data_IF_651789184506
#
_entry.id   IF_651789184506
#
_cell.length_a   1.000
_cell.length_b   1.000
_cell.length_c   1.000
_cell.angle_alpha   90.00
_cell.angle_beta   90.00
_cell.angle_gamma   90.00
#
_symmetry.space_group_name_H-M   'P 1'
#
loop_
_entity.id
_entity.type
_entity.pdbx_description
1 polymer ?
#
# COMPACT_ATOMS: atom_id res chain seq x y z
N UNK A 1 -9.53 6.53 23.71
CA UNK A 1 -8.88 7.50 23.46
C UNK A 1 -8.82 8.96 22.57
N UNK A 2 -9.33 8.45 20.85
CA UNK A 2 -9.38 9.34 20.14
C UNK A 2 -10.51 10.45 20.55
N UNK A 3 -11.85 9.97 21.23
CA UNK A 3 -13.36 10.50 21.48
C UNK A 3 -12.50 11.66 22.08
N UNK A 4 -12.23 11.20 23.22
CA UNK A 4 -11.26 11.90 24.59
C UNK A 4 -10.86 13.27 24.13
N UNK A 5 -9.81 12.99 22.97
CA UNK A 5 -8.70 13.76 23.18
C UNK A 5 -9.40 15.03 22.12
N UNK A 6 -10.78 14.49 21.25
CA UNK A 6 -11.61 15.65 20.52
C UNK A 6 -12.11 16.46 21.86
N UNK A 7 -13.11 15.66 22.29
CA UNK A 7 -13.27 16.13 23.22
C UNK A 7 -12.87 17.13 24.23
N UNK A 8 -11.33 16.92 24.50
CA UNK A 8 -10.46 18.20 25.00
C UNK A 8 -9.72 19.17 24.37
N UNK A 9 -9.94 18.78 23.24
CA UNK A 9 -9.42 20.01 21.72
C UNK A 9 -10.99 20.89 21.98
N UNK A 10 -12.10 20.43 21.84
CA UNK A 10 -13.56 21.14 22.05
C UNK A 10 -13.07 21.98 22.96
N UNK A 11 -13.10 21.30 24.26
CA UNK A 11 -13.47 22.23 25.55
C UNK A 11 -12.22 23.32 25.66
N UNK A 12 -11.09 22.94 25.22
CA UNK A 12 -9.93 24.00 25.24
C UNK A 12 -10.05 25.30 24.06
N UNK A 13 -10.82 24.83 23.32
CA UNK A 13 -11.00 25.81 22.04
C UNK A 13 -12.24 26.91 22.67
N UNK A 14 -13.23 26.19 23.27
CA UNK A 14 -14.13 27.33 24.08
C UNK A 14 -13.72 28.03 25.56
N UNK A 15 -12.51 27.26 26.26
CA UNK A 15 -12.22 28.04 27.56
C UNK A 15 -11.39 29.07 26.60
N UNK A 16 -10.47 28.86 25.48
CA UNK A 16 -9.76 29.78 24.90
C UNK A 16 -10.46 31.41 24.68
N UNK A 17 -11.64 31.12 23.81
CA UNK A 17 -12.63 32.08 23.70
C UNK A 17 -13.16 32.71 24.69
N UNK A 18 -13.15 32.14 25.81
CA UNK A 18 -13.94 32.86 26.80
C UNK A 18 -13.11 33.28 27.42
N UNK A 19 -11.61 32.91 27.71
CA UNK A 19 -10.59 33.78 28.40
C UNK A 19 -10.19 35.37 27.48
N UNK A 20 -9.92 34.90 26.22
CA UNK A 20 -9.92 35.72 25.78
C UNK A 20 -10.62 37.03 24.97
N UNK A 21 -12.05 37.20 25.57
CA UNK A 21 -13.02 38.20 25.98
C UNK A 21 -12.73 38.80 27.44
N UNK A 22 -12.18 38.04 28.48
CA UNK A 22 -12.43 38.33 29.82
C UNK A 22 -10.91 39.22 29.90
N UNK A 23 -9.68 38.70 29.04
CA UNK A 23 -8.32 39.61 29.29
C UNK A 23 -8.45 41.36 28.73
N UNK A 24 -8.35 42.49 29.48
CA UNK A 24 -8.55 43.13 28.89
C UNK A 24 -6.97 44.21 28.75
N UNK A 25 -6.23 43.85 29.21
CA UNK A 25 -4.70 44.07 28.56
C UNK A 25 -4.67 43.49 27.30
N UNK A 26 -4.02 43.62 26.22
CA UNK A 26 -3.91 43.49 24.95
C UNK A 26 -2.61 42.89 24.93
N UNK A 27 -1.50 43.08 25.75
CA UNK A 27 -0.11 42.30 25.52
C UNK A 27 -0.63 40.93 26.26
N UNK A 28 -1.23 41.09 27.91
CA UNK A 28 -1.50 39.54 27.79
C UNK A 28 -1.96 39.00 27.25
N UNK A 29 -3.16 39.09 26.47
CA UNK A 29 -3.92 38.32 25.72
C UNK A 29 -3.33 37.97 23.77
N UNK A 30 -2.30 38.79 23.78
CA UNK A 30 -1.59 38.10 22.65
C UNK A 30 -0.94 37.15 23.19
N UNK A 31 -0.32 36.93 24.26
CA UNK A 31 0.86 36.36 24.95
C UNK A 31 -0.45 35.00 25.27
N UNK A 32 -1.02 35.00 25.60
CA UNK A 32 -2.35 34.12 25.97
C UNK A 32 -2.95 33.38 24.97
N UNK A 33 -2.78 33.83 23.75
CA UNK A 33 -3.48 33.30 22.29
C UNK A 33 -2.48 32.52 22.12
N UNK A 34 -1.10 33.08 21.71
CA UNK A 34 0.06 32.34 21.53
C UNK A 34 0.36 30.95 22.40
N UNK A 35 -0.14 31.23 23.68
CA UNK A 35 0.24 30.07 24.45
C UNK A 35 -0.61 28.95 23.80
N UNK A 36 -2.13 29.14 23.83
CA UNK A 36 -3.48 28.59 23.46
C UNK A 36 -2.87 27.94 22.22
N UNK A 37 -2.48 28.70 21.20
CA UNK A 37 -2.36 28.45 19.50
C UNK A 37 -1.08 27.11 19.77
N UNK A 38 -0.50 27.07 20.39
CA UNK A 38 0.11 25.84 20.57
C UNK A 38 0.27 25.13 21.44
N UNK A 39 -0.69 24.55 22.24
CA UNK A 39 -1.58 23.61 22.83
C UNK A 39 -2.36 22.71 22.00
N UNK A 40 -3.23 23.73 21.39
CA UNK A 40 -4.45 23.08 20.21
C UNK A 40 -3.29 22.59 19.17
N UNK A 41 -1.96 23.53 19.01
CA UNK A 41 -1.64 22.41 17.96
C UNK A 41 -0.63 20.84 17.86
N UNK A 42 -0.43 21.04 19.77
CA UNK A 42 0.50 19.46 19.94
C UNK A 42 -0.43 19.01 20.53
N UNK A 43 -1.87 19.33 20.54
CA UNK A 43 -2.94 18.52 20.65
C UNK A 43 -3.32 17.96 19.31
N UNK A 44 -3.24 18.53 18.36
CA UNK A 44 -3.81 18.01 17.03
C UNK A 44 -2.94 17.06 16.38
N UNK A 45 -1.18 17.63 16.66
CA UNK A 45 -0.33 16.59 15.94
C UNK A 45 -0.28 14.94 17.11
N UNK A 46 -0.93 15.31 18.14
CA UNK A 46 -0.85 13.93 18.81
C UNK A 46 -2.50 12.94 18.37
N UNK A 47 -3.52 13.58 17.83
CA UNK A 47 -4.47 12.90 17.79
C UNK A 47 -4.01 12.60 15.98
N UNK A 48 -3.35 13.13 15.45
CA UNK A 48 -3.07 12.69 14.04
C UNK A 48 -2.12 11.41 14.16
N UNK A 49 -0.97 11.24 15.05
CA UNK A 49 0.17 10.54 15.73
C UNK A 49 -0.75 8.85 16.08
N UNK A 50 -2.11 9.36 17.15
CA UNK A 50 -2.89 8.29 17.20
C UNK A 50 -3.45 7.60 16.05
N UNK A 51 -4.05 8.24 15.21
CA UNK A 51 -5.17 8.02 13.62
C UNK A 51 -3.89 7.06 13.16
N UNK A 52 -2.88 7.39 13.00
CA UNK A 52 -1.51 6.72 12.20
C UNK A 52 -1.25 5.20 12.82
N UNK A 53 -1.25 5.17 14.69
CA UNK A 53 -0.80 4.48 15.18
C UNK A 53 -1.77 3.08 15.08
N UNK A 54 -3.25 3.74 15.06
CA UNK A 54 -4.54 2.53 14.89
C UNK A 54 -4.53 2.05 13.54
N UNK A 55 -4.71 3.43 12.88
CA UNK A 55 -4.28 2.32 11.11
C UNK A 55 -3.04 1.40 10.98
N UNK A 56 -2.12 1.77 11.37
CA UNK A 56 -0.93 0.91 11.49
C UNK A 56 -1.01 -0.39 11.83
N UNK A 57 -1.58 0.15 13.00
CA UNK A 57 -1.97 -1.63 13.85
C UNK A 57 -3.12 -2.14 13.38
N UNK A 58 -4.33 -1.73 12.74
CA UNK A 58 -5.04 -2.44 11.45
C UNK A 58 -4.46 -3.32 10.30
N UNK A 59 -3.48 -2.68 9.76
CA UNK A 59 -2.64 -2.97 8.86
C UNK A 59 -1.89 -3.88 9.05
N UNK A 60 -1.27 -3.72 10.41
CA UNK A 60 -0.40 -4.85 11.03
C UNK A 60 -1.02 -6.37 11.06
N UNK A 61 -2.12 -6.04 10.95
CA UNK A 61 -3.19 -8.03 11.65
C UNK A 61 -3.39 -8.46 10.46
N UNK A 62 -3.65 -7.57 9.49
CA UNK A 62 -4.07 -8.34 8.07
C UNK A 62 -3.11 -8.43 7.31
N UNK A 63 -3.28 -9.99 7.07
CA UNK A 63 -1.84 -10.74 6.71
C UNK A 63 -2.30 -10.69 4.75
N UNK A 64 -1.86 -9.44 4.02
CA UNK A 64 -2.07 -9.54 3.13
C UNK A 64 -1.41 -10.84 1.79
N UNK A 65 -2.92 -11.27 1.08
CA UNK A 65 -2.67 -12.52 0.44
C UNK A 65 -1.37 -12.50 -0.68
N UNK A 66 -0.37 -13.37 -0.15
CA UNK A 66 1.12 -13.20 -1.19
C UNK A 66 1.32 -14.98 -1.11
N UNK A 67 2.23 -15.60 -2.12
CA UNK A 67 3.30 -16.04 -1.89
C UNK A 67 4.83 -16.03 -2.83
N UNK A 68 5.59 -15.67 -1.62
CA UNK A 68 6.96 -15.44 -2.26
C UNK A 68 7.59 -16.95 -3.20
N UNK A 69 7.00 -17.90 -3.33
CA UNK A 69 7.63 -19.01 -4.06
C UNK A 69 7.01 -19.11 -4.75
N UNK A 70 5.70 -18.62 -5.09
CA UNK A 70 5.46 -18.31 -6.59
C UNK A 70 5.95 -17.22 -7.04
N UNK A 71 6.49 -16.25 -6.37
CA UNK A 71 7.07 -14.87 -7.07
C UNK A 71 8.21 -15.19 -7.47
N UNK A 72 9.03 -15.98 -6.93
CA UNK A 72 10.72 -16.56 -6.94
C UNK A 72 10.52 -17.72 -8.35
N UNK A 73 9.76 -18.70 -8.28
CA UNK A 73 9.45 -19.53 -9.09
C UNK A 73 9.23 -18.74 -10.86
N UNK A 74 8.28 -17.86 -10.92
CA UNK A 74 8.17 -17.10 -12.05
C UNK A 74 9.35 -16.04 -12.31
N UNK A 75 10.10 -15.80 -11.63
CA UNK A 75 11.17 -14.65 -11.86
C UNK A 75 12.14 -15.53 -12.58
N UNK A 76 12.59 -16.78 -11.38
CA UNK A 76 13.62 -17.76 -11.88
C UNK A 76 13.47 -18.30 -13.42
N UNK A 77 12.19 -18.77 -13.63
CA UNK A 77 11.86 -19.28 -14.77
C UNK A 77 12.29 -17.98 -16.19
N UNK A 78 11.89 -17.03 -15.76
CA UNK A 78 12.42 -15.75 -16.73
C UNK A 78 13.68 -15.63 -16.59
N UNK A 79 14.40 -15.72 -16.10
CA UNK A 79 15.79 -15.24 -15.70
C UNK A 79 16.58 -16.69 -16.60
N UNK A 80 16.14 -18.02 -16.13
CA UNK A 80 16.68 -19.44 -17.54
C UNK A 80 15.83 -19.02 -19.00
N UNK A 81 14.88 -18.76 -19.19
CA UNK A 81 14.13 -18.83 -20.82
C UNK A 81 13.31 -17.28 -20.72
N UNK A 82 14.42 -17.06 -21.80
CA UNK A 82 13.25 -15.92 -21.92
C UNK A 82 12.15 -15.82 -23.05
N UNK A 83 11.90 -17.65 -23.17
CA UNK A 83 10.53 -17.56 -23.86
C UNK A 83 9.26 -17.61 -22.97
N UNK A 84 9.85 -17.77 -21.57
CA UNK A 84 9.14 -18.18 -19.88
C UNK A 84 8.11 -16.13 -19.92
N UNK A 85 8.97 -15.20 -20.33
CA UNK A 85 8.61 -13.89 -20.66
C UNK A 85 7.42 -13.62 -21.47
N UNK A 86 7.53 -14.31 -22.62
CA UNK A 86 6.19 -14.16 -22.93
C UNK A 86 4.69 -14.94 -22.51
N UNK A 87 5.58 -16.00 -22.33
CA UNK A 87 4.45 -16.84 -21.95
C UNK A 87 3.46 -16.16 -20.38
N UNK A 88 4.54 -14.73 -19.98
CA UNK A 88 3.28 -14.18 -18.88
C UNK A 88 3.75 -13.06 -19.52
N UNK A 89 3.63 -12.48 -20.48
CA UNK A 89 3.44 -10.97 -21.17
C UNK A 89 2.19 -10.18 -20.31
N UNK A 90 1.09 -10.82 -19.71
CA UNK A 90 -0.10 -10.56 -19.03
C UNK A 90 0.25 -10.02 -17.68
N UNK A 91 1.20 -10.56 -17.12
CA UNK A 91 1.75 -9.85 -15.71
C UNK A 91 2.17 -8.47 -15.46
N UNK A 92 2.20 -8.09 -14.42
CA UNK A 92 2.81 -6.51 -14.28
C UNK A 92 3.77 -6.52 -13.07
N UNK A 93 4.50 -5.28 -12.67
CA UNK A 93 5.21 -5.22 -11.76
C UNK A 93 4.42 -5.47 -9.94
N UNK A 94 3.28 -4.72 -10.54
CA UNK A 94 2.05 -4.86 -9.32
C UNK A 94 1.35 -5.73 -9.00
N UNK A 95 1.33 -6.77 -9.49
CA UNK A 95 1.25 -8.45 -9.54
C UNK A 95 2.06 -9.32 -8.06
N UNK A 96 3.15 -8.56 -7.80
CA UNK A 96 3.76 -8.83 -7.23
C UNK A 96 3.82 -8.32 -5.77
N UNK A 97 4.16 -8.98 -4.32
CA UNK A 97 4.03 -8.68 -3.47
C UNK A 97 5.52 -7.95 -2.62
N UNK A 98 6.23 -8.61 -3.11
CA UNK A 98 8.01 -8.32 -2.53
C UNK A 98 8.28 -7.00 -3.39
N UNK A 99 9.32 -5.60 -3.02
CA UNK A 99 9.43 -4.99 -3.79
C UNK A 99 10.10 -4.87 -4.66
N UNK A 100 11.61 -6.34 -3.88
CA UNK A 100 12.78 -6.60 -4.42
C UNK A 100 12.41 -7.48 -5.99
N UNK A 101 11.37 -7.86 -6.00
CA UNK A 101 10.89 -8.75 -6.99
C UNK A 101 9.84 -8.00 -8.02
N UNK A 102 9.18 -6.53 -7.49
CA UNK A 102 8.40 -6.09 -8.84
C UNK A 102 9.40 -5.73 -9.52
N UNK A 103 10.69 -5.18 -8.81
CA UNK A 103 12.43 -3.98 -9.22
C UNK A 103 12.92 -5.50 -10.17
N UNK A 104 12.83 -6.45 -9.76
CA UNK A 104 13.38 -7.74 -10.78
C UNK A 104 12.67 -7.97 -11.82
N UNK A 105 11.16 -7.99 -12.24
CA UNK A 105 10.53 -7.97 -13.00
C UNK A 105 10.63 -7.04 -14.10
N UNK A 106 10.40 -5.99 -13.22
CA UNK A 106 10.25 -4.58 -14.26
C UNK A 106 11.80 -4.29 -15.11
N UNK A 107 12.68 -5.03 -14.52
CA UNK A 107 14.24 -4.63 -15.10
C UNK A 107 14.11 -5.99 -16.09
N UNK A 108 13.60 -7.34 -16.11
CA UNK A 108 13.56 -8.63 -17.14
C UNK A 108 12.54 -7.73 -18.19
N UNK A 109 11.42 -7.03 -17.81
CA UNK A 109 10.68 -6.26 -18.90
C UNK A 109 11.62 -5.14 -19.79
N UNK A 110 12.36 -4.58 -19.26
CA UNK A 110 13.02 -3.55 -19.97
C UNK A 110 13.90 -4.19 -20.35
N UNK A 111 14.88 -5.11 -20.59
CA UNK A 111 15.95 -5.81 -21.34
C UNK A 111 15.66 -6.68 -22.44
N UNK A 112 16.42 -6.14 -23.61
CA UNK A 112 16.21 -7.02 -24.66
C UNK A 112 16.48 -8.84 -24.42
N UNK A 113 17.35 -8.85 -24.16
CA UNK A 113 17.40 -10.40 -23.62
C UNK A 113 18.14 -10.56 -22.43
N UNK A 114 17.62 -11.13 -21.30
CA UNK A 114 17.00 -11.55 -19.70
C UNK A 114 18.01 -12.97 -19.55
N UNK A 115 18.87 -12.16 -19.06
CA UNK A 115 19.84 -13.30 -17.95
C UNK A 115 20.26 -12.88 -17.33
N UNK A 116 20.94 -14.21 -16.40
CA UNK A 116 21.04 -13.43 -14.94
C UNK A 116 22.12 -12.34 -14.93
N UNK A 117 23.14 -12.13 -15.38
CA UNK A 117 24.45 -11.37 -15.87
C UNK A 117 24.09 -9.70 -16.46
N UNK A 118 23.09 -9.79 -17.51
CA UNK A 118 22.32 -8.50 -17.69
C UNK A 118 21.51 -8.06 -16.60
N UNK A 119 20.82 -8.99 -15.92
CA UNK A 119 19.98 -8.44 -14.92
C UNK A 119 20.73 -8.21 -13.92
N UNK A 120 22.00 -8.70 -13.19
CA UNK A 120 22.86 -8.25 -12.41
C UNK A 120 23.65 -7.31 -12.43
N UNK A 121 23.64 -7.14 -13.33
CA UNK A 121 24.66 -5.70 -13.74
C UNK A 121 23.57 -4.36 -13.72
N UNK A 122 22.67 -4.38 -13.90
CA UNK A 122 21.36 -3.39 -13.88
C UNK A 122 21.18 -3.25 -12.34
N UNK A 123 20.96 -4.32 -11.67
CA UNK A 123 20.62 -4.40 -10.49
C UNK A 123 21.67 -3.62 -9.38
N UNK A 124 23.03 -4.36 -9.74
CA UNK A 124 23.83 -3.86 -8.91
C UNK A 124 23.96 -5.08 -7.58
N UNK A 125 24.22 -3.80 -6.22
CA UNK A 125 23.85 -4.40 -5.34
C UNK A 125 22.45 -4.68 -4.84
N UNK A 126 21.18 -3.95 -5.33
CA UNK A 126 20.12 -4.00 -5.25
C UNK A 126 19.58 -5.26 -5.19
N UNK A 127 18.44 -5.48 -4.35
CA UNK A 127 17.61 -6.77 -4.45
C UNK A 127 18.15 -7.97 -3.90
N UNK A 128 19.48 -8.12 -2.87
CA UNK A 128 20.32 -8.85 -2.54
C UNK A 128 20.98 -9.50 -3.93
N UNK A 129 21.48 -8.81 -5.00
CA UNK A 129 22.55 -8.86 -6.28
C UNK A 129 22.59 -10.20 -6.26
N UNK A 130 23.49 -10.37 -7.36
CA UNK A 130 23.73 -11.88 -7.83
C UNK A 130 23.49 -12.66 -7.59
N UNK A 131 23.73 -12.69 -6.15
CA UNK A 131 23.49 -14.32 -5.15
C UNK A 131 22.07 -14.44 -5.21
N UNK A 132 21.40 -13.35 -4.87
CA UNK A 132 19.86 -13.59 -4.81
C UNK A 132 19.56 -14.35 -6.33
N UNK A 133 19.94 -13.96 -7.69
CA UNK A 133 19.13 -14.26 -8.71
C UNK A 133 19.94 -15.78 -8.83
N UNK A 134 21.02 -16.38 -8.66
CA UNK A 134 21.54 -17.37 -7.98
C UNK A 134 20.49 -18.83 -8.14
N UNK A 135 20.02 -17.77 -6.57
CA UNK A 135 18.76 -18.39 -6.02
C UNK A 135 17.13 -18.28 -6.45
N UNK A 136 17.44 -17.54 -7.03
CA UNK A 136 15.49 -17.42 -7.98
C UNK A 136 15.86 -18.91 -9.28
N UNK A 137 17.08 -18.92 -10.07
CA UNK A 137 17.03 -19.77 -10.77
C UNK A 137 17.46 -21.17 -10.76
N UNK A 138 17.97 -21.48 -9.17
CA UNK A 138 17.92 -22.84 -9.18
C UNK A 138 16.22 -22.92 -8.34
N UNK A 139 15.37 -22.16 -8.05
CA UNK A 139 14.26 -22.95 -7.97
C UNK A 139 13.02 -23.46 -9.00
N UNK A 140 13.79 -22.99 -10.15
CA UNK A 140 12.91 -23.79 -11.10
C UNK A 140 13.07 -25.21 -11.28
N UNK A 141 12.25 -25.45 -11.08
CA UNK A 141 11.86 -27.44 -11.55
C UNK A 141 11.62 -27.23 -13.49
N UNK A 142 10.49 -27.01 -13.41
CA UNK A 142 9.55 -26.83 -14.67
C UNK A 142 9.48 -25.51 -15.25
N UNK A 143 9.01 -24.76 -16.35
CA UNK A 143 8.25 -23.97 -16.98
C UNK A 143 6.60 -24.29 -17.54
N UNK A 144 6.83 -25.15 -17.33
CA UNK A 144 5.68 -26.27 -17.77
C UNK A 144 4.10 -25.69 -17.30
N UNK A 145 3.87 -25.34 -15.70
CA UNK A 145 2.57 -24.22 -15.14
C UNK A 145 3.14 -22.86 -14.70
N UNK A 146 3.81 -22.50 -15.47
CA UNK A 146 4.49 -20.87 -15.42
C UNK A 146 2.92 -19.83 -15.54
N UNK A 147 2.27 -20.00 -16.48
CA UNK A 147 0.84 -19.33 -16.69
C UNK A 147 0.36 -19.48 -15.61
N UNK A 148 -0.23 -20.86 -15.63
CA UNK A 148 -0.87 -21.49 -13.85
C UNK A 148 -0.16 -20.31 -12.88
N UNK A 149 0.75 -20.89 -12.39
CA UNK A 149 1.31 -19.62 -11.43
C UNK A 149 1.03 -18.47 -11.62
N UNK A 150 1.37 -17.74 -12.28
CA UNK A 150 1.03 -16.03 -13.08
C UNK A 150 -0.09 -15.46 -12.55
N UNK A 151 -1.20 -16.65 -13.03
CA UNK A 151 -2.68 -16.59 -12.75
C UNK A 151 -2.82 -16.66 -11.57
N UNK A 152 -2.30 -17.53 -10.74
CA UNK A 152 -2.76 -17.38 -8.93
C UNK A 152 -2.26 -16.24 -8.43
N UNK A 153 -0.74 -15.62 -9.11
CA UNK A 153 -0.32 -14.46 -8.68
C UNK A 153 -1.20 -13.39 -8.59
N UNK A 154 -2.35 -13.41 -10.09
CA UNK A 154 -2.71 -12.41 -10.15
C UNK A 154 -4.02 -12.55 -9.40
N UNK A 155 -4.35 -13.38 -8.70
CA UNK A 155 -5.24 -13.64 -7.56
C UNK A 155 -5.51 -13.43 -6.54
N UNK A 156 -4.06 -13.43 -6.07
CA UNK A 156 -3.75 -12.99 -4.79
C UNK A 156 -3.35 -11.17 -4.95
N UNK A 157 -2.76 -10.61 -5.74
CA UNK A 157 -3.06 -9.02 -5.99
C UNK A 157 -4.40 -8.64 -5.65
N UNK A 158 -5.26 -9.23 -6.69
CA UNK A 158 -7.06 -8.90 -6.73
C UNK A 158 -7.28 -9.02 -5.29
N UNK A 159 -7.11 -10.08 -4.39
CA UNK A 159 -7.42 -10.03 -3.30
C UNK A 159 -6.59 -9.31 -1.96
N UNK A 160 -5.30 -8.42 -2.45
CA UNK A 160 -5.04 -7.20 -1.68
C UNK A 160 -5.84 -6.08 -2.00
N UNK A 161 -5.75 -5.82 -3.15
CA UNK A 161 -6.69 -4.35 -3.67
C UNK A 161 -7.98 -4.54 -2.87
N UNK A 162 -8.55 -5.84 -2.78
CA UNK A 162 -9.98 -6.07 -2.33
C UNK A 162 -10.28 -5.68 -1.11
N UNK A 163 -9.15 -6.21 -0.31
CA UNK A 163 -8.99 -5.59 0.90
C UNK A 163 -8.65 -4.33 1.54
N UNK A 164 -7.46 -3.57 0.30
CA UNK A 164 -7.52 -1.98 0.57
C UNK A 164 -8.46 -1.71 0.36
N UNK A 165 -9.49 -1.55 -0.60
CA UNK A 165 -10.60 -0.94 -0.64
C UNK A 165 -11.98 -1.37 -0.14
N UNK A 166 -11.82 -2.21 0.82
CA UNK A 166 -12.45 -2.64 1.90
C UNK A 166 -12.30 -1.61 3.11
N UNK A 167 -10.71 -1.92 3.36
CA UNK A 167 -10.69 -0.95 4.74
C UNK A 167 -10.97 0.36 4.45
N UNK A 168 -10.72 1.00 2.89
CA UNK A 168 -10.58 2.27 2.70
C UNK A 168 -12.06 2.69 2.69
N UNK A 169 -13.52 1.54 2.50
CA UNK A 169 -14.44 1.81 2.58
C UNK A 169 -15.33 1.93 4.31
N UNK A 170 -14.53 0.90 5.07
CA UNK A 170 -15.08 1.18 6.43
C UNK A 170 -14.50 2.32 7.06
N UNK A 171 -13.26 3.15 6.31
CA UNK A 171 -12.78 4.41 7.39
C UNK A 171 -13.71 5.47 6.82
N UNK A 172 -14.28 5.65 5.45
CA UNK A 172 -14.84 6.19 4.80
C UNK A 172 -16.48 6.69 5.73
N UNK A 173 -16.90 5.49 5.59
CA UNK A 173 -18.81 4.63 6.27
C UNK A 173 -18.29 5.40 7.41
N UNK A 174 -16.83 4.91 8.80
CA UNK A 174 -16.91 5.67 9.81
C UNK A 174 -16.67 7.33 10.23
N UNK A 175 -16.01 7.99 9.03
CA UNK A 175 -15.91 9.35 9.42
C UNK A 175 -16.95 10.33 9.24
N UNK A 176 -17.94 10.03 9.36
CA UNK A 176 -19.42 10.98 9.13
C UNK A 176 -19.27 12.07 8.18
N UNK A 177 -18.29 11.74 7.31
CA UNK A 177 -18.07 13.54 6.80
C UNK A 177 -18.28 13.58 4.84
N UNK A 178 -19.02 12.82 4.60
CA UNK A 178 -19.03 11.96 2.84
C UNK A 178 -20.68 11.51 2.76
N UNK A 179 -20.96 12.01 1.86
CA UNK A 179 -22.50 10.91 1.06
C UNK A 179 -22.10 9.78 1.07
N UNK A 180 -22.72 8.76 1.80
CA UNK A 180 -22.95 7.48 1.73
C UNK A 180 -22.69 6.68 0.19
N UNK A 181 -23.76 7.58 -0.98
CA UNK A 181 -24.10 7.15 -2.06
C UNK A 181 -23.02 7.31 -2.73
N UNK A 182 -22.27 8.28 -2.13
CA UNK A 182 -20.46 8.49 -3.57
C UNK A 182 -19.72 7.39 -3.17
N UNK A 183 -19.79 7.29 -1.80
CA UNK A 183 -19.03 6.33 -1.45
C UNK A 183 -19.35 4.73 -1.76
N UNK A 184 -20.45 4.69 -2.22
CA UNK A 184 -21.06 3.63 -2.73
C UNK A 184 -21.02 3.13 -3.86
N UNK A 185 -21.17 4.97 -4.73
CA UNK A 185 -20.85 4.68 -6.54
C UNK A 185 -19.18 4.24 -6.42
N UNK A 186 -18.48 4.84 -5.53
CA UNK A 186 -17.09 5.21 -5.99
C UNK A 186 -16.31 3.23 -6.03
N UNK A 187 -16.91 2.61 -5.11
CA UNK A 187 -17.17 0.99 -4.97
C UNK A 187 -17.24 0.49 -6.02
N UNK A 188 -18.45 0.70 -6.38
CA UNK A 188 -18.94 -0.02 -7.54
C UNK A 188 -18.06 0.33 -8.83
N UNK A 189 -17.27 1.11 -8.79
CA UNK A 189 -16.20 1.58 -9.87
C UNK A 189 -14.83 0.50 -10.20
N UNK A 190 -14.73 0.72 -8.63
CA UNK A 190 -13.13 -0.01 -8.27
C UNK A 190 -13.50 -1.70 -8.61
N UNK A 191 -14.89 -1.96 -7.89
CA UNK A 191 -15.32 -3.61 -8.03
C UNK A 191 -15.53 -3.70 -9.97
N UNK A 192 -16.03 -2.53 -10.43
CA UNK A 192 -15.63 -2.91 -11.92
C UNK A 192 -14.61 -3.32 -12.97
N UNK A 193 -13.36 -2.71 -12.49
CA UNK A 193 -12.32 -2.85 -12.75
C UNK A 193 -11.94 -4.10 -12.80
N UNK A 194 -11.82 -4.85 -11.33
CA UNK A 194 -11.81 -5.93 -11.55
C UNK A 194 -12.43 -6.90 -12.21
N UNK A 195 -13.57 -6.87 -12.84
CA UNK A 195 -14.18 -7.36 -13.02
C UNK A 195 -13.77 -7.54 -15.09
N UNK A 196 -12.65 -6.86 -15.41
CA UNK A 196 -12.16 -7.00 -16.70
C UNK A 196 -11.08 -7.89 -16.61
N UNK A 197 -9.87 -8.34 -14.94
CA UNK A 197 -9.11 -8.79 -15.20
C UNK A 197 -10.07 -10.49 -15.29
N UNK A 198 -11.06 -10.91 -15.11
CA UNK A 198 -12.09 -12.15 -15.09
C UNK A 198 -11.79 -12.73 -16.65
N UNK A 199 -11.30 -11.85 -17.66
CA UNK A 199 -11.02 -12.12 -19.04
C UNK A 199 -9.69 -13.47 -18.78
N UNK A 200 -9.11 -12.49 -18.33
CA UNK A 200 -7.62 -13.34 -18.52
C UNK A 200 -7.65 -14.58 -17.81
N UNK A 201 -8.51 -14.87 -16.27
CA UNK A 201 -8.62 -16.05 -15.82
C UNK A 201 -8.89 -16.92 -16.65
N UNK A 202 -10.09 -16.79 -17.63
CA UNK A 202 -10.91 -17.60 -18.40
C UNK A 202 -9.94 -18.70 -19.28
N UNK A 203 -9.32 -18.07 -20.08
CA UNK A 203 -9.01 -18.52 -20.97
C UNK A 203 -7.55 -19.56 -20.19
#
# INVERSE_FOLDING_TARGET
>A
MKTEAENLLSELKDEALKMDAYIKDDTKRQNYRQLKERQLLTLQNIIIALEEKEQSFFEKQITFPHSKDLEQVILGAILVDNNARDKVNFLSPEHFYFDNHKLIFELCQSVEVVDIITVAEKLKYRCGGPAYLAELTNRVASSANLEYHARILIQKHVQRELIKTSVEMINTIMSDTEDVFETVRGLMQNIKKFNVGKQIIRQ
#
